data_IF_783365501649
#
_entry.id   IF_783365501649
#
_cell.length_a   1.000
_cell.length_b   1.000
_cell.length_c   1.000
_cell.angle_alpha   90.00
_cell.angle_beta   90.00
_cell.angle_gamma   90.00
#
_symmetry.space_group_name_H-M   'P 1'
#
loop_
_entity.id
_entity.type
_entity.pdbx_description
1 polymer ?
#
# COMPACT_ATOMS: atom_id res chain seq x y z
N UNK A 1 12.37 -10.47 24.48
CA UNK A 1 11.90 -11.78 24.25
C UNK A 1 12.75 -11.98 22.51
N UNK A 2 12.98 -12.88 22.10
CA UNK A 2 13.86 -12.90 20.59
C UNK A 2 12.82 -13.64 20.14
N UNK A 3 12.56 -12.97 19.16
CA UNK A 3 11.64 -13.66 17.80
C UNK A 3 11.86 -15.30 17.81
N UNK A 4 11.88 -15.89 17.06
CA UNK A 4 12.60 -17.69 17.01
C UNK A 4 13.42 -16.94 15.35
N UNK A 5 14.46 -17.90 14.91
CA UNK A 5 14.64 -17.78 13.08
C UNK A 5 13.99 -18.35 12.84
N UNK A 6 13.63 -17.26 11.54
CA UNK A 6 13.03 -17.92 10.52
C UNK A 6 13.01 -17.27 9.36
N UNK A 7 11.96 -17.95 8.31
CA UNK A 7 12.49 -17.99 6.67
C UNK A 7 10.94 -17.13 6.30
N UNK A 8 11.25 -16.26 5.24
CA UNK A 8 10.07 -16.30 4.15
C UNK A 8 10.47 -16.34 2.74
N UNK A 9 9.59 -16.96 1.75
CA UNK A 9 9.73 -16.60 0.63
C UNK A 9 8.15 -16.61 -0.46
N UNK A 10 8.44 -15.53 -1.48
CA UNK A 10 7.80 -15.22 -1.99
C UNK A 10 7.16 -16.32 -3.66
N UNK A 11 6.01 -16.43 -3.43
CA UNK A 11 5.57 -17.77 -4.76
C UNK A 11 4.14 -16.71 -5.49
N UNK A 12 4.98 -17.18 -7.06
CA UNK A 12 4.15 -15.98 -7.94
C UNK A 12 2.66 -17.00 -8.17
N UNK A 13 2.24 -17.42 -7.43
CA UNK A 13 0.94 -18.45 -7.33
C UNK A 13 -0.51 -17.50 -5.93
N UNK A 14 -1.71 -18.13 -6.21
CA UNK A 14 -2.80 -17.88 -5.13
C UNK A 14 -2.36 -18.48 -4.24
N UNK A 15 -3.02 -18.51 -3.10
CA UNK A 15 -3.41 -19.10 -1.96
C UNK A 15 -3.70 -20.60 -2.16
N UNK A 16 -4.38 -20.63 -2.80
CA UNK A 16 -5.22 -21.97 -3.08
C UNK A 16 -4.55 -23.20 -3.53
N UNK A 17 -3.32 -22.38 -4.79
CA UNK A 17 -2.37 -23.32 -4.87
C UNK A 17 -0.99 -23.74 -3.98
N UNK A 18 -0.40 -22.84 -3.59
CA UNK A 18 0.33 -22.48 -2.62
C UNK A 18 0.16 -23.97 -1.25
N UNK A 19 -1.12 -23.69 -0.46
CA UNK A 19 -1.76 -24.55 0.28
C UNK A 19 -1.72 -26.41 -0.65
N UNK A 20 -2.28 -26.31 -1.45
CA UNK A 20 -2.46 -27.28 -2.28
C UNK A 20 -1.22 -28.31 -2.74
N UNK A 21 0.04 -27.27 -2.82
CA UNK A 21 1.04 -28.23 -3.21
C UNK A 21 1.78 -28.09 -1.76
N UNK A 22 1.94 -27.48 -0.65
CA UNK A 22 1.89 -27.58 0.71
C UNK A 22 2.06 -28.73 1.16
N UNK A 23 0.25 -29.11 0.98
CA UNK A 23 0.06 -29.76 1.65
C UNK A 23 -0.10 -31.80 0.95
N UNK A 24 -0.04 -31.29 -0.48
CA UNK A 24 0.19 -32.84 -1.27
C UNK A 24 1.70 -32.86 -0.95
N UNK A 25 2.63 -32.11 -0.92
CA UNK A 25 4.00 -32.37 -0.50
C UNK A 25 4.48 -32.48 1.01
N UNK A 26 3.36 -32.56 2.07
CA UNK A 26 3.89 -32.36 3.35
C UNK A 26 4.90 -31.74 3.53
N UNK A 27 5.16 -30.01 2.99
CA UNK A 27 5.97 -29.49 3.25
C UNK A 27 5.72 -28.56 4.59
N UNK A 28 6.83 -28.27 5.40
CA UNK A 28 6.77 -28.15 6.85
C UNK A 28 6.65 -26.54 7.04
N UNK A 29 6.17 -26.04 5.76
CA UNK A 29 5.92 -24.25 5.61
C UNK A 29 4.56 -23.94 5.96
N UNK A 30 4.32 -22.81 5.97
CA UNK A 30 2.66 -22.13 6.45
C UNK A 30 2.46 -21.03 5.07
N UNK A 31 1.23 -20.77 4.68
CA UNK A 31 0.77 -19.49 3.91
C UNK A 31 0.68 -18.20 4.49
N UNK A 32 1.80 -17.49 4.96
CA UNK A 32 1.46 -15.88 5.89
C UNK A 32 1.19 -14.85 5.02
N UNK A 33 1.06 -14.84 3.94
CA UNK A 33 0.77 -13.77 3.61
C UNK A 33 -0.17 -14.43 2.09
N UNK A 34 -1.32 -13.63 1.75
CA UNK A 34 -2.10 -13.72 0.34
C UNK A 34 -1.96 -12.43 0.07
N UNK A 35 -1.33 -12.08 -0.65
CA UNK A 35 -0.56 -10.66 -1.20
C UNK A 35 -2.09 -10.62 -2.45
N UNK A 36 -1.84 -10.97 -3.04
CA UNK A 36 -2.50 -10.71 -5.01
C UNK A 36 -2.86 -12.27 -5.31
N UNK A 37 -3.47 -12.29 -6.07
CA UNK A 37 -3.92 -13.51 -7.34
C UNK A 37 -2.62 -14.37 -7.67
N UNK A 38 -1.80 -13.72 -7.89
CA UNK A 38 -0.10 -14.04 -8.05
C UNK A 38 0.86 -13.81 -7.27
N UNK A 39 0.63 -13.70 -6.39
CA UNK A 39 1.64 -13.14 -5.34
C UNK A 39 0.93 -13.88 -3.95
N UNK A 40 1.62 -15.33 -3.64
CA UNK A 40 1.96 -15.76 -1.87
C UNK A 40 2.80 -15.67 -1.21
N UNK A 41 3.39 -15.66 -0.04
CA UNK A 41 3.88 -16.08 0.79
C UNK A 41 3.90 -16.77 1.59
N UNK A 42 5.40 -17.48 1.83
CA UNK A 42 5.68 -18.43 2.57
C UNK A 42 6.07 -18.27 3.84
N UNK A 43 6.18 -19.19 5.19
CA UNK A 43 6.76 -18.66 6.07
C UNK A 43 7.44 -19.92 6.74
N UNK A 44 8.02 -20.37 7.77
CA UNK A 44 8.72 -21.16 8.50
C UNK A 44 10.56 -21.55 8.84
N UNK A 45 10.92 -22.30 9.19
CA UNK A 45 12.47 -22.10 10.07
C UNK A 45 12.84 -22.15 8.56
N UNK A 46 14.24 -21.64 8.70
CA UNK A 46 15.35 -21.64 7.85
C UNK A 46 15.18 -22.59 6.69
N UNK A 47 15.38 -24.34 7.81
CA UNK A 47 15.62 -25.46 6.92
C UNK A 47 14.20 -25.46 6.41
N UNK A 48 13.12 -25.40 7.04
CA UNK A 48 11.97 -25.99 6.38
C UNK A 48 11.92 -25.09 4.46
N UNK A 49 12.10 -24.13 4.79
CA UNK A 49 12.15 -23.45 3.79
C UNK A 49 12.87 -23.91 2.14
N UNK A 50 14.24 -24.06 3.23
CA UNK A 50 15.30 -24.20 2.07
C UNK A 50 15.02 -25.80 1.65
N UNK A 51 13.96 -26.78 2.56
CA UNK A 51 13.45 -27.95 1.74
C UNK A 51 12.36 -27.65 0.89
N UNK A 52 11.38 -26.39 1.07
CA UNK A 52 10.53 -26.58 0.58
C UNK A 52 10.58 -25.71 -1.18
N UNK A 53 11.94 -24.91 -1.12
CA UNK A 53 11.68 -24.33 -2.60
C UNK A 53 12.02 -25.09 -3.87
N UNK A 54 13.26 -26.18 -3.65
CA UNK A 54 12.97 -26.87 -4.58
C UNK A 54 11.71 -28.06 -5.44
N UNK A 55 10.98 -28.28 -4.09
CA UNK A 55 9.69 -28.72 -4.59
C UNK A 55 9.11 -28.14 -5.18
N UNK A 56 8.39 -26.60 -4.60
CA UNK A 56 7.37 -25.70 -5.49
C UNK A 56 8.04 -25.43 -6.75
N UNK A 57 9.31 -25.33 -6.99
CA UNK A 57 9.93 -25.24 -8.10
C UNK A 57 9.74 -25.90 -8.85
N UNK A 58 10.14 -27.48 -9.05
CA UNK A 58 9.74 -28.57 -9.58
C UNK A 58 7.66 -28.67 -9.78
N UNK A 59 6.83 -28.24 -9.09
CA UNK A 59 5.71 -27.74 -9.55
C UNK A 59 5.45 -26.26 -10.21
N UNK A 60 6.19 -26.00 -10.48
CA UNK A 60 6.23 -24.47 -11.55
C UNK A 60 5.67 -23.27 -11.53
N UNK A 61 6.51 -23.35 -9.89
CA UNK A 61 6.12 -22.04 -9.46
C UNK A 61 7.32 -21.36 -9.40
N UNK A 62 7.18 -20.04 -9.40
CA UNK A 62 8.86 -19.04 -9.43
C UNK A 62 9.02 -18.72 -7.99
N UNK A 63 9.82 -18.82 -7.04
CA UNK A 63 10.05 -18.57 -5.48
C UNK A 63 11.28 -17.71 -5.76
N UNK A 64 10.97 -16.78 -4.22
CA UNK A 64 12.02 -15.71 -4.60
C UNK A 64 12.14 -15.64 -2.87
N UNK A 65 13.47 -15.86 -2.34
CA UNK A 65 13.56 -15.66 -0.92
C UNK A 65 13.46 -13.99 -0.28
N UNK A 66 12.76 -13.85 0.35
CA UNK A 66 12.51 -12.59 0.92
C UNK A 66 13.71 -12.07 2.35
N UNK A 67 14.49 -10.99 2.60
CA UNK A 67 15.25 -10.69 2.92
C UNK A 67 14.72 -10.75 4.41
N UNK A 68 14.85 -11.62 5.74
CA UNK A 68 14.11 -11.54 6.69
C UNK A 68 14.53 -12.60 7.78
N UNK A 69 14.92 -12.58 9.02
CA UNK A 69 15.38 -12.96 10.00
C UNK A 69 14.84 -14.03 10.92
N UNK A 70 13.10 -13.58 10.50
CA UNK A 70 11.93 -14.16 11.10
C UNK A 70 10.82 -14.44 10.56
N UNK A 71 10.20 -15.57 10.60
CA UNK A 71 8.88 -15.93 10.11
C UNK A 71 7.71 -15.17 10.84
N UNK A 72 7.44 -14.04 9.91
CA UNK A 72 6.11 -13.71 10.31
C UNK A 72 4.92 -13.88 10.11
N UNK A 73 3.98 -13.85 11.02
CA UNK A 73 2.11 -14.36 10.03
C UNK A 73 2.26 -15.79 9.96
N UNK A 74 2.78 -16.75 11.27
CA UNK A 74 2.58 -17.59 11.30
C UNK A 74 2.68 -18.66 12.93
N UNK A 75 2.51 -19.82 12.89
CA UNK A 75 2.47 -20.15 14.45
C UNK A 75 3.79 -20.01 15.24
N UNK A 76 4.94 -20.07 14.42
CA UNK A 76 5.81 -19.86 15.56
C UNK A 76 6.32 -18.57 15.61
N UNK A 77 5.47 -17.59 15.81
CA UNK A 77 4.74 -16.07 16.22
C UNK A 77 3.80 -16.18 17.20
N UNK A 78 3.55 -17.34 18.09
CA UNK A 78 2.79 -17.58 18.63
C UNK A 78 3.13 -17.06 20.33
N UNK A 79 4.28 -17.11 20.92
CA UNK A 79 4.81 -16.59 21.67
C UNK A 79 5.25 -15.28 21.72
N UNK A 80 5.79 -14.51 20.22
CA UNK A 80 5.34 -12.93 20.52
C UNK A 80 3.84 -12.69 20.05
N UNK A 81 2.84 -12.93 20.11
CA UNK A 81 1.44 -12.76 20.36
C UNK A 81 0.90 -12.52 21.59
N UNK A 82 1.69 -13.45 21.92
CA UNK A 82 1.02 -13.76 23.59
C UNK A 82 1.73 -12.32 24.53
N UNK A 83 3.24 -11.83 24.18
CA UNK A 83 3.90 -11.12 24.92
C UNK A 83 3.35 -9.43 24.22
N UNK A 84 2.42 -9.70 23.00
CA UNK A 84 2.21 -8.29 22.53
C UNK A 84 0.55 -7.85 23.33
N UNK A 85 -0.05 -9.22 23.48
CA UNK A 85 -1.13 -9.55 23.93
C UNK A 85 -1.31 -8.44 25.59
N UNK A 86 0.29 -9.05 26.18
CA UNK A 86 -0.02 -8.22 27.23
C UNK A 86 0.62 -7.13 27.52
N UNK A 87 1.40 -6.41 26.93
CA UNK A 87 1.53 -5.37 26.45
C UNK A 87 0.47 -4.63 25.92
N UNK A 88 -0.31 -5.14 25.67
CA UNK A 88 -1.42 -4.08 25.04
C UNK A 88 -2.84 -4.34 26.11
N UNK A 89 -2.80 -4.86 27.36
CA UNK A 89 -3.55 -5.16 27.98
C UNK A 89 -3.92 -3.11 29.05
N UNK A 90 -2.90 -2.65 29.02
CA UNK A 90 -3.01 -1.50 29.40
C UNK A 90 -3.50 -0.55 28.49
N UNK A 91 -3.40 -0.66 27.45
CA UNK A 91 -4.22 0.08 26.23
C UNK A 91 -4.98 0.22 26.21
N UNK A 92 -5.64 1.72 26.24
CA UNK A 92 -6.88 1.89 25.91
C UNK A 92 -7.58 1.91 25.07
N UNK A 93 -8.35 1.19 23.70
CA UNK A 93 -8.77 0.97 23.14
C UNK A 93 -10.04 2.13 22.74
N UNK A 94 -10.44 2.50 21.78
CA UNK A 94 -11.82 2.88 21.16
C UNK A 94 -12.11 2.68 20.22
N UNK A 95 -13.45 2.73 19.68
CA UNK A 95 -13.92 2.31 18.35
C UNK A 95 -13.79 3.37 17.39
N UNK A 96 -13.14 2.98 16.51
CA UNK A 96 -12.23 3.82 14.92
C UNK A 96 -13.63 4.43 14.86
N UNK A 97 -13.69 5.64 14.17
CA UNK A 97 -14.39 6.88 13.96
C UNK A 97 -14.48 6.59 11.98
N UNK A 98 -13.70 5.49 11.46
CA UNK A 98 -13.87 5.10 9.86
C UNK A 98 -13.85 3.64 10.60
N UNK A 99 -14.09 2.73 9.01
CA UNK A 99 -13.75 1.23 9.16
C UNK A 99 -12.55 1.50 8.97
N UNK A 100 -11.60 0.06 10.00
CA UNK A 100 -10.27 0.22 9.99
C UNK A 100 -10.59 -1.01 9.91
N UNK A 101 -9.74 -1.54 8.62
CA UNK A 101 -9.98 -3.24 8.36
C UNK A 101 -8.79 -3.82 8.77
N UNK A 102 -8.90 -5.29 9.58
CA UNK A 102 -8.04 -6.43 10.34
C UNK A 102 -7.73 -7.49 8.96
N UNK A 103 -6.55 -7.06 8.94
CA UNK A 103 -5.47 -8.37 7.79
C UNK A 103 -5.97 -10.24 8.25
N UNK A 104 -6.08 -9.85 9.40
CA UNK A 104 -6.46 -11.04 9.85
C UNK A 104 -8.02 -11.62 9.26
N UNK A 105 -9.16 -11.11 9.28
CA UNK A 105 -10.29 -11.52 9.46
C UNK A 105 -10.51 -10.48 7.52
N UNK A 106 -9.72 -9.93 7.21
CA UNK A 106 -10.38 -9.38 5.69
C UNK A 106 -11.70 -8.00 5.90
N UNK A 107 -12.02 -7.76 7.58
CA UNK A 107 -13.74 -7.27 8.13
C UNK A 107 -12.79 -6.19 8.68
N UNK A 108 -14.01 -5.42 8.85
CA UNK A 108 -13.63 -3.95 9.66
C UNK A 108 -13.25 -4.32 11.19
N UNK A 109 -12.78 -3.75 11.93
CA UNK A 109 -12.29 -4.37 13.14
C UNK A 109 -13.87 -4.37 13.85
N UNK A 110 -14.11 -5.09 15.10
CA UNK A 110 -15.56 -5.45 15.99
C UNK A 110 -15.19 -4.16 16.72
N UNK A 111 -16.02 -2.93 17.53
CA UNK A 111 -16.11 -1.95 18.20
C UNK A 111 -15.72 -2.75 19.85
N UNK A 112 -15.74 -3.65 19.96
CA UNK A 112 -15.69 -3.98 21.57
C UNK A 112 -13.78 -3.83 21.73
N UNK A 113 -13.18 -3.02 22.82
CA UNK A 113 -12.34 -3.20 22.61
C UNK A 113 -11.34 -4.35 22.73
N UNK A 114 -11.45 -5.19 23.83
CA UNK A 114 -11.28 -6.64 24.24
C UNK A 114 -11.38 -7.53 22.15
N UNK A 115 -11.88 -7.28 21.82
CA UNK A 115 -11.94 -8.15 20.75
C UNK A 115 -11.19 -7.36 19.44
N UNK A 116 -11.05 -6.19 19.69
CA UNK A 116 -9.66 -5.67 18.78
C UNK A 116 -8.04 -5.64 19.30
N UNK A 117 -8.25 -5.54 20.69
CA UNK A 117 -6.72 -5.75 21.27
C UNK A 117 -6.47 -7.55 20.74
N UNK A 118 -7.52 -8.15 20.91
CA UNK A 118 -6.94 -9.92 20.39
C UNK A 118 -6.79 -10.22 19.37
N UNK A 119 -7.44 -9.60 17.97
CA UNK A 119 -7.17 -9.17 16.91
C UNK A 119 -5.95 -8.56 16.61
N UNK A 120 -5.63 -7.63 16.79
CA UNK A 120 -4.40 -6.77 16.64
C UNK A 120 -3.13 -8.13 17.27
N UNK A 121 -3.15 -8.56 18.72
CA UNK A 121 -2.21 -9.62 18.91
C UNK A 121 -2.38 -10.85 18.36
N UNK A 122 -3.14 -11.24 17.93
CA UNK A 122 -3.17 -12.53 16.70
C UNK A 122 -2.22 -12.02 15.84
N UNK A 123 -2.46 -11.08 14.94
CA UNK A 123 -2.08 -10.62 13.86
C UNK A 123 -0.18 -10.96 13.41
N UNK A 124 0.49 -10.99 14.87
CA UNK A 124 1.45 -11.20 14.40
C UNK A 124 2.17 -13.16 13.90
N UNK A 125 1.10 -14.12 14.29
CA UNK A 125 1.25 -15.11 14.51
C UNK A 125 0.01 -15.70 13.45
N UNK A 126 -1.02 -14.89 12.27
CA UNK A 126 -1.87 -15.56 11.45
C UNK A 126 -1.74 -14.55 10.44
N UNK A 127 -2.16 -15.76 9.05
CA UNK A 127 -2.03 -14.59 7.93
C UNK A 127 -2.59 -13.57 7.67
N UNK A 128 -1.65 -12.85 6.89
CA UNK A 128 -2.22 -11.58 5.87
C UNK A 128 -3.10 -11.74 5.31
N UNK A 129 -4.39 -11.83 5.39
CA UNK A 129 -5.41 -11.73 3.99
C UNK A 129 -5.54 -10.53 2.94
N UNK A 130 -4.31 -9.75 2.72
CA UNK A 130 -4.36 -8.76 1.68
C UNK A 130 -5.52 -8.62 0.75
N UNK A 131 -5.68 -9.94 0.04
CA UNK A 131 -6.05 -9.79 -1.07
C UNK A 131 -7.77 -10.16 -0.96
N UNK A 132 -8.43 -10.85 0.28
CA UNK A 132 -9.43 -10.64 0.90
C UNK A 132 -9.59 -9.33 1.70
N UNK A 133 -8.57 -8.29 1.74
CA UNK A 133 -9.13 -7.10 2.34
C UNK A 133 -9.52 -6.09 1.23
N UNK A 134 -8.71 -6.40 0.34
CA UNK A 134 -9.11 -4.97 -0.67
C UNK A 134 -10.15 -5.56 -1.51
N UNK A 135 -10.50 -6.86 -1.85
CA UNK A 135 -11.71 -6.85 -2.03
C UNK A 135 -12.99 -6.97 -1.38
N UNK A 136 -12.78 -6.55 -0.44
CA UNK A 136 -13.94 -6.56 1.30
C UNK A 136 -13.87 -5.13 1.06
N UNK A 137 -13.13 -4.15 1.01
CA UNK A 137 -12.94 -2.62 0.74
C UNK A 137 -13.46 -2.08 -0.06
N UNK A 138 -13.04 -2.71 -1.35
CA UNK A 138 -13.75 -2.26 -2.69
C UNK A 138 -14.80 -2.63 -2.82
N UNK A 139 -15.76 -3.80 -2.29
CA UNK A 139 -17.27 -4.01 -2.48
C UNK A 139 -18.06 -3.03 -1.28
N UNK A 140 -17.25 -2.09 -0.39
CA UNK A 140 -17.78 -1.46 0.42
C UNK A 140 -17.71 -0.23 -0.06
N UNK A 141 -17.29 0.01 -1.16
CA UNK A 141 -17.49 1.21 -1.99
C UNK A 141 -16.20 2.16 -2.08
N UNK A 142 -15.22 1.73 -1.85
CA UNK A 142 -13.71 2.65 -1.65
C UNK A 142 -13.28 1.92 -3.65
N UNK A 143 -13.01 2.82 -4.37
CA UNK A 143 -12.87 3.21 -5.59
C UNK A 143 -11.02 3.93 -5.36
N UNK A 144 -10.73 4.91 -4.39
CA UNK A 144 -9.40 5.33 -4.17
C UNK A 144 -8.54 5.20 -3.01
N UNK A 145 -7.15 4.55 -3.38
CA UNK A 145 -6.55 3.86 -2.39
C UNK A 145 -5.23 4.67 -2.19
N UNK A 146 -4.88 4.89 -1.09
CA UNK A 146 -3.69 5.76 -0.77
C UNK A 146 -2.80 5.14 -0.45
N UNK A 147 -1.50 4.45 -0.67
CA UNK A 147 -0.51 4.21 0.23
C UNK A 147 0.18 5.04 0.92
N UNK A 148 0.29 5.08 2.45
CA UNK A 148 0.95 6.04 3.27
C UNK A 148 1.88 5.41 3.56
N UNK A 149 3.13 4.79 2.94
CA UNK A 149 4.23 4.78 3.40
C UNK A 149 5.45 4.79 2.83
N UNK A 150 6.15 4.36 2.89
CA UNK A 150 7.60 4.25 1.88
C UNK A 150 7.55 3.26 0.75
N UNK A 151 7.41 3.85 -0.28
CA UNK A 151 7.59 2.97 -1.53
C UNK A 151 6.13 2.85 -2.50
N UNK A 152 6.26 1.52 -2.97
CA UNK A 152 4.79 1.13 -4.29
C UNK A 152 4.23 -0.17 -3.87
N UNK A 153 4.97 -0.52 -2.83
CA UNK A 153 4.80 -2.10 -2.72
C UNK A 153 2.65 -2.40 -2.54
N UNK A 154 2.10 -1.47 -1.96
CA UNK A 154 0.47 -1.87 -1.60
C UNK A 154 -0.11 -1.37 -2.96
N UNK A 155 0.07 0.03 -3.59
CA UNK A 155 0.14 0.33 -4.78
C UNK A 155 0.34 -0.70 -5.63
N UNK A 156 1.67 -1.37 -6.15
CA UNK A 156 1.28 -2.48 -7.08
C UNK A 156 0.65 -3.50 -7.10
N UNK A 157 0.07 -4.37 -5.50
CA UNK A 157 -0.37 -5.77 -5.00
C UNK A 157 -2.10 -4.88 -5.09
N UNK A 158 -2.68 -3.54 -4.86
CA UNK A 158 -3.80 -3.37 -5.29
C UNK A 158 -4.09 -3.62 -6.73
N UNK A 159 -3.58 -2.90 -7.06
CA UNK A 159 -3.83 -2.76 -8.99
C UNK A 159 -3.42 -4.51 -9.68
N UNK A 160 -2.50 -5.76 -8.82
CA UNK A 160 -3.36 -6.68 -9.32
C UNK A 160 -4.36 -7.75 -8.98
N UNK A 161 -4.51 -6.67 -7.60
CA UNK A 161 -5.95 -7.56 -7.18
C UNK A 161 -7.15 -7.00 -7.66
N UNK A 162 -7.43 -5.62 -8.05
CA UNK A 162 -8.44 -5.03 -8.99
C UNK A 162 -8.61 -4.87 -10.23
N UNK A 163 -7.21 -5.21 -10.80
CA UNK A 163 -7.00 -5.40 -12.64
C UNK A 163 -7.67 -4.50 -13.20
N UNK A 164 -8.41 -4.57 -14.45
CA UNK A 164 -9.60 -3.83 -15.18
C UNK A 164 -10.75 -2.82 -14.08
N UNK A 165 -11.04 -3.21 -13.26
CA UNK A 165 -11.87 -2.93 -12.59
C UNK A 165 -11.46 -1.31 -11.82
N UNK A 166 -12.71 -0.75 -12.17
CA UNK A 166 -12.84 0.82 -11.69
C UNK A 166 -11.77 1.54 -10.91
N UNK A 167 -10.66 1.72 -10.46
CA UNK A 167 -10.11 2.03 -9.31
C UNK A 167 -8.82 3.35 -9.55
N UNK A 168 -8.88 3.77 -8.70
CA UNK A 168 -7.31 4.78 -8.37
C UNK A 168 -6.34 4.15 -7.44
N UNK A 169 -5.25 3.89 -7.71
CA UNK A 169 -4.02 3.61 -6.60
C UNK A 169 -3.01 4.89 -6.40
N UNK A 170 -3.08 5.24 -5.77
CA UNK A 170 -1.80 6.77 -5.34
C UNK A 170 -1.13 6.23 -3.98
N UNK A 171 0.23 7.09 -4.12
CA UNK A 171 1.35 7.06 -3.13
C UNK A 171 2.17 7.95 -3.02
N UNK A 172 1.98 8.16 -1.39
CA UNK A 172 2.40 9.08 -0.46
C UNK A 172 3.79 9.67 -0.98
N UNK A 173 4.82 8.52 -1.30
CA UNK A 173 6.05 8.32 -1.49
C UNK A 173 6.33 7.03 -2.43
N UNK A 174 7.04 7.57 -3.59
CA UNK A 174 7.89 6.65 -4.47
C UNK A 174 9.47 6.52 -4.48
N UNK A 175 9.65 5.68 -4.73
CA UNK A 175 11.56 5.83 -4.91
C UNK A 175 12.08 6.12 -5.79
N UNK A 176 12.87 6.98 -5.31
CA UNK A 176 13.79 8.14 -6.29
C UNK A 176 12.78 9.52 -6.66
N UNK A 177 12.28 9.71 -6.47
CA UNK A 177 11.17 10.96 -5.84
C UNK A 177 11.60 11.97 -5.47
N UNK A 178 11.19 13.46 -5.11
CA UNK A 178 11.14 13.90 -3.99
C UNK A 178 10.20 14.14 -3.34
N UNK A 179 9.81 14.04 -2.39
CA UNK A 179 8.52 13.77 -0.94
C UNK A 179 7.57 14.92 -1.48
N UNK A 180 8.30 16.10 -1.09
CA UNK A 180 7.38 17.34 -1.58
C UNK A 180 6.56 17.32 -3.30
N UNK A 181 7.26 16.93 -4.36
CA UNK A 181 6.91 17.15 -5.75
C UNK A 181 5.81 15.72 -5.52
N UNK A 182 6.39 14.38 -4.88
CA UNK A 182 5.48 13.48 -5.15
C UNK A 182 4.22 13.44 -3.97
N UNK A 183 4.00 14.29 -2.95
CA UNK A 183 2.71 14.77 -2.17
C UNK A 183 1.76 16.03 -3.25
N UNK A 184 2.55 16.88 -3.69
CA UNK A 184 1.94 17.95 -4.89
C UNK A 184 1.41 16.90 -5.90
N UNK A 185 1.61 15.99 -6.19
CA UNK A 185 1.45 15.08 -7.83
C UNK A 185 -0.06 14.23 -6.95
N UNK A 186 0.06 13.71 -6.05
CA UNK A 186 -1.02 12.92 -5.14
C UNK A 186 -2.20 14.25 -4.56
N UNK A 187 -1.70 15.14 -4.51
CA UNK A 187 -2.92 16.20 -3.99
C UNK A 187 -3.55 16.30 -5.26
N UNK A 188 -2.80 16.78 -6.39
CA UNK A 188 -3.40 17.38 -7.68
C UNK A 188 -4.40 16.19 -8.37
N UNK A 189 -3.54 14.33 -8.27
CA UNK A 189 -4.37 13.63 -8.61
C UNK A 189 -5.89 13.14 -7.80
N UNK A 190 -5.94 13.49 -6.67
CA UNK A 190 -6.93 13.37 -5.69
C UNK A 190 -8.36 14.32 -6.06
N UNK A 191 -7.51 15.46 -6.07
CA UNK A 191 -8.57 17.29 -6.33
C UNK A 191 -9.03 16.40 -7.97
N UNK A 192 -8.38 16.17 -8.94
CA UNK A 192 -8.57 15.59 -10.26
C UNK A 192 -9.86 14.71 -10.33
N UNK A 193 -10.03 14.21 -9.25
CA UNK A 193 -11.08 12.99 -8.81
C UNK A 193 -12.45 13.11 -8.23
N UNK A 194 -12.53 14.28 -7.86
CA UNK A 194 -13.36 14.85 -6.55
C UNK A 194 -12.96 14.61 -5.42
N UNK A 195 -11.47 13.89 -4.71
CA UNK A 195 -11.72 13.79 -3.56
C UNK A 195 -11.89 15.26 -2.82
N UNK A 196 -12.18 15.40 -1.66
CA UNK A 196 -12.62 17.22 -0.90
C UNK A 196 -11.00 17.21 -0.26
N UNK A 197 -10.06 17.70 -1.16
CA UNK A 197 -8.96 18.43 -0.71
C UNK A 197 -9.28 19.83 -0.71
N UNK A 198 -8.40 20.10 0.49
CA UNK A 198 -8.41 21.55 1.08
C UNK A 198 -6.77 21.66 0.80
N UNK A 199 -6.45 21.83 -0.64
CA UNK A 199 -5.51 22.72 -1.55
C UNK A 199 -5.18 23.88 -0.96
N UNK A 200 -6.12 25.11 -0.25
CA UNK A 200 -5.52 26.05 0.92
C UNK A 200 -4.84 25.85 1.43
N UNK A 201 -4.78 24.66 2.60
CA UNK A 201 -3.83 24.18 3.30
C UNK A 201 -2.32 23.88 2.77
N UNK A 202 -1.54 23.39 1.59
CA UNK A 202 -0.70 23.43 1.06
C UNK A 202 -0.33 24.39 0.63
N UNK A 203 -0.45 25.47 0.66
CA UNK A 203 -0.29 26.69 -0.07
C UNK A 203 -0.26 28.01 1.24
N UNK A 204 -0.86 27.34 2.92
CA UNK A 204 -0.46 28.11 4.06
C UNK A 204 1.12 28.02 4.48
N UNK A 205 1.53 29.27 4.51
CA UNK A 205 2.34 30.01 5.59
C UNK A 205 3.37 29.73 4.18
N UNK A 206 3.06 29.42 2.85
CA UNK A 206 4.04 30.13 2.11
C UNK A 206 3.96 31.40 1.11
N UNK A 207 3.88 32.44 2.28
CA UNK A 207 3.72 33.64 1.26
C UNK A 207 3.05 33.99 -0.15
N UNK A 208 2.40 33.27 -0.81
CA UNK A 208 0.87 33.20 -1.77
C UNK A 208 0.32 33.56 -1.74
N UNK A 209 -0.32 34.80 -1.84
CA UNK A 209 -1.48 35.29 -2.26
C UNK A 209 -2.75 34.64 -2.79
N UNK A 210 -3.98 34.22 -2.54
CA UNK A 210 -5.11 33.94 -3.30
C UNK A 210 -5.37 34.79 -4.39
N UNK A 211 -5.23 34.34 -5.84
CA UNK A 211 -5.51 35.62 -6.98
C UNK A 211 -6.79 34.75 -7.32
N UNK A 212 -7.98 35.15 -7.98
CA UNK A 212 -9.01 35.69 -8.42
C UNK A 212 -8.71 34.78 -10.45
N UNK A 213 -9.39 33.84 -10.56
CA UNK A 213 -8.71 33.47 -12.03
C UNK A 213 -9.00 35.04 -13.16
N UNK A 214 -9.81 35.30 -13.08
CA UNK A 214 -10.45 36.40 -13.75
C UNK A 214 -9.13 37.44 -13.66
N UNK A 215 -8.58 38.34 -12.30
CA UNK A 215 -7.62 38.77 -12.30
C UNK A 215 -6.00 38.34 -12.70
N UNK A 216 -5.80 37.17 -12.57
CA UNK A 216 -4.51 36.37 -12.95
C UNK A 216 -4.86 36.16 -14.61
N UNK A 217 -6.21 35.98 -15.44
CA UNK A 217 -6.06 36.18 -16.59
C UNK A 217 -5.89 37.80 -17.28
N UNK A 218 -6.04 38.81 -16.11
CA UNK A 218 -6.38 40.12 -17.10
C UNK A 218 -4.80 40.06 -16.59
N UNK A 219 -3.97 39.96 -15.51
CA UNK A 219 -2.42 40.40 -15.40
C UNK A 219 -1.89 39.39 -16.39
N UNK A 220 -2.02 38.18 -16.88
CA UNK A 220 -1.54 37.50 -17.76
C UNK A 220 -1.55 38.31 -19.00
N UNK A 221 -3.00 38.51 -19.70
CA UNK A 221 -3.17 39.55 -20.72
C UNK A 221 -2.81 40.90 -20.76
N UNK A 222 -2.51 41.28 -20.12
CA UNK A 222 -1.58 42.95 -19.90
C UNK A 222 0.13 42.13 -19.80
N UNK A 223 0.52 41.11 -19.22
CA UNK A 223 2.26 41.21 -19.73
C UNK A 223 1.99 40.61 -20.84
N UNK A 224 1.42 40.51 -21.89
CA UNK A 224 1.32 39.81 -22.67
C UNK A 224 1.21 41.21 -24.13
N UNK A 225 0.91 42.29 -23.45
CA UNK A 225 0.83 43.50 -24.50
C UNK A 225 2.78 43.97 -24.32
N UNK A 226 3.42 42.94 -24.91
CA UNK A 226 4.43 43.17 -24.99
C UNK A 226 4.94 44.29 -26.55
N UNK A 227 6.22 45.04 -26.27
CA UNK A 227 6.63 45.94 -27.39
C UNK A 227 7.30 44.78 -28.33
N UNK A 228 8.02 45.31 -29.40
CA UNK A 228 7.92 44.71 -30.62
C UNK A 228 9.59 43.51 -30.42
N UNK A 229 10.21 43.53 -29.15
CA UNK A 229 11.39 42.72 -28.76
C UNK A 229 10.91 41.26 -28.24
N UNK A 230 9.65 41.30 -28.16
CA UNK A 230 9.21 39.82 -27.35
C UNK A 230 9.05 38.96 -28.39
N UNK A 231 9.45 38.16 -28.35
CA UNK A 231 9.24 36.59 -28.87
C UNK A 231 9.11 35.26 -28.61
N UNK A 232 7.50 34.53 -29.01
CA UNK A 232 7.06 33.56 -28.80
C UNK A 232 8.51 32.10 -28.95
N UNK A 233 8.45 31.60 -27.84
CA UNK A 233 9.26 30.61 -28.31
C UNK A 233 8.84 29.12 -27.91
N UNK A 234 8.58 28.13 -28.81
CA UNK A 234 7.84 26.59 -28.74
C UNK A 234 8.75 26.12 -28.93
N UNK A 235 8.82 24.69 -28.73
CA UNK A 235 10.18 23.38 -29.10
C UNK A 235 10.91 23.45 -30.67
N UNK A 236 10.69 24.37 -31.26
CA UNK A 236 11.06 24.31 -32.87
C UNK A 236 11.22 25.92 -33.30
N UNK A 237 10.61 26.98 -33.24
CA UNK A 237 10.45 28.15 -33.14
C UNK A 237 10.35 29.49 -32.59
N UNK A 238 11.42 29.85 -32.88
CA UNK A 238 10.75 31.46 -31.72
C UNK A 238 10.30 32.51 -33.08
N UNK A 239 8.95 33.13 -32.59
CA UNK A 239 8.69 34.21 -33.84
C UNK A 239 8.17 35.35 -32.72
N UNK A 240 8.16 36.64 -33.54
CA UNK A 240 8.04 37.73 -32.72
C UNK A 240 6.44 37.50 -32.55
N UNK A 241 6.16 38.19 -31.22
CA UNK A 241 5.07 37.98 -30.47
C UNK A 241 3.61 38.19 -31.52
N UNK A 242 3.92 39.83 -32.15
CA UNK A 242 2.95 40.20 -33.07
C UNK A 242 2.79 39.58 -34.45
N UNK A 243 3.58 38.49 -34.65
CA UNK A 243 3.21 37.62 -35.73
C UNK A 243 2.31 37.03 -35.54
#
# INVERSE_FOLDING_TARGET
>A
MIAPAGAMAALDVDGDRANEAIARHGLQVTVANLNAPDQTIIAGTPESIEAALPVLVQQGMRTRRIAVSTAFHCPQMAVAGAALADELNPVAFAPPRVPVYANLTAAPYPPEPDQMRSLLARHISEPVRFTDQIEAVYAAGAHVFVECGPGLTLTGLVGRILGERPHCVLALDAPGRNGWEQLAQLLAQAEARGLPINLGQWFSGRGLAEQGLDETLAQARRRHEHGPLVWRVNGGRAVPWSA
#
